data_IF_461751474709
#
_entry.id   IF_461751474709
#
_cell.length_a   1.000
_cell.length_b   1.000
_cell.length_c   1.000
_cell.angle_alpha   90.00
_cell.angle_beta   90.00
_cell.angle_gamma   90.00
#
_symmetry.space_group_name_H-M   'P 1'
#
loop_
_entity.id
_entity.type
_entity.pdbx_description
1 polymer ?
#
# COMPACT_ATOMS: atom_id res chain seq x y z
N UNK A 1 7.79 -31.25 -13.04
CA UNK A 1 8.47 -30.75 -11.84
C UNK A 1 9.37 -29.24 -12.07
N UNK A 2 9.76 -29.87 -12.82
CA UNK A 2 10.40 -28.40 -13.65
C UNK A 2 10.18 -27.58 -13.87
N UNK A 3 8.75 -27.27 -14.69
CA UNK A 3 7.77 -26.76 -15.10
C UNK A 3 7.00 -25.64 -14.06
N UNK A 4 6.82 -26.53 -12.69
CA UNK A 4 5.87 -26.22 -11.20
C UNK A 4 6.91 -25.94 -10.84
N UNK A 5 7.99 -25.60 -10.58
CA UNK A 5 9.65 -24.75 -10.27
C UNK A 5 9.56 -23.80 -10.55
N UNK A 6 9.61 -23.22 -11.93
CA UNK A 6 9.55 -21.86 -12.93
C UNK A 6 7.87 -20.92 -12.75
N UNK A 7 6.63 -22.18 -11.92
CA UNK A 7 5.63 -21.37 -12.43
C UNK A 7 5.85 -20.68 -11.01
N UNK A 8 6.23 -21.17 -9.49
CA UNK A 8 6.61 -20.57 -8.39
C UNK A 8 7.73 -19.49 -8.46
N UNK A 9 8.61 -19.76 -8.91
CA UNK A 9 9.74 -18.87 -9.03
C UNK A 9 9.22 -17.36 -10.06
N UNK A 10 8.13 -17.64 -10.55
CA UNK A 10 8.04 -16.84 -11.32
C UNK A 10 6.36 -16.00 -10.63
N UNK A 11 5.59 -16.65 -9.76
CA UNK A 11 4.50 -16.25 -8.85
C UNK A 11 5.51 -15.18 -7.74
N UNK A 12 6.62 -15.84 -7.31
CA UNK A 12 7.33 -15.01 -6.13
C UNK A 12 7.51 -13.63 -6.78
N UNK A 13 8.45 -14.22 -7.83
CA UNK A 13 8.84 -12.80 -8.68
C UNK A 13 7.99 -11.50 -8.54
N UNK A 14 6.84 -11.94 -9.84
CA UNK A 14 5.79 -11.02 -9.54
C UNK A 14 5.23 -10.59 -8.49
N UNK A 15 5.39 -11.43 -7.63
CA UNK A 15 4.25 -10.78 -6.53
C UNK A 15 5.43 -9.65 -5.46
N UNK A 16 6.68 -10.29 -5.54
CA UNK A 16 7.76 -9.37 -4.83
C UNK A 16 8.18 -7.70 -5.55
N UNK A 17 7.96 -7.82 -6.72
CA UNK A 17 7.94 -6.40 -7.20
C UNK A 17 6.16 -5.71 -7.20
N UNK A 18 5.33 -6.56 -6.94
CA UNK A 18 3.84 -5.94 -6.54
C UNK A 18 4.03 -5.16 -5.12
N UNK A 19 4.70 -6.34 -4.66
CA UNK A 19 4.80 -6.10 -3.05
C UNK A 19 5.46 -4.66 -2.53
N UNK A 20 6.67 -4.34 -3.64
CA UNK A 20 7.59 -2.94 -3.40
C UNK A 20 6.79 -1.90 -3.83
N UNK A 21 5.86 -1.74 -4.76
CA UNK A 21 4.65 -0.88 -5.28
C UNK A 21 3.48 -0.84 -4.38
N UNK A 22 3.39 -1.97 -3.96
CA UNK A 22 2.21 -1.11 -2.22
C UNK A 22 3.17 -0.79 -1.32
N UNK A 23 3.85 -0.79 -1.32
CA UNK A 23 4.76 -0.07 0.26
C UNK A 23 5.21 1.18 -0.18
N UNK A 24 5.58 1.18 -1.18
CA UNK A 24 5.49 3.08 -1.93
C UNK A 24 4.45 3.45 -2.02
N UNK A 25 2.93 2.81 -2.22
CA UNK A 25 1.61 3.85 -2.13
C UNK A 25 1.29 3.94 -0.49
N UNK A 26 1.21 2.82 0.15
CA UNK A 26 1.49 3.27 1.95
C UNK A 26 2.61 4.26 2.27
N UNK A 27 3.11 4.33 1.92
CA UNK A 27 4.09 5.30 2.46
C UNK A 27 3.76 6.41 1.97
N UNK A 28 3.36 6.62 0.34
CA UNK A 28 2.97 8.38 -0.08
C UNK A 28 1.57 8.10 0.72
N UNK A 29 0.58 7.94 0.60
CA UNK A 29 -1.04 7.40 1.76
C UNK A 29 -0.49 8.01 2.89
N UNK A 30 0.41 7.33 3.50
CA UNK A 30 0.12 7.73 5.45
C UNK A 30 0.91 9.46 4.94
N UNK A 31 2.07 9.61 4.03
CA UNK A 31 2.48 11.18 4.14
C UNK A 31 0.87 11.73 3.89
N UNK A 32 0.45 11.93 3.13
CA UNK A 32 -0.72 12.44 2.60
C UNK A 32 -1.80 12.92 3.74
N UNK A 33 -2.11 11.76 4.68
CA UNK A 33 -3.00 11.38 5.69
C UNK A 33 -2.39 12.16 6.94
N UNK A 34 -1.36 12.44 7.05
CA UNK A 34 -0.33 13.32 7.78
C UNK A 34 -0.19 14.86 7.83
N UNK A 35 -0.48 14.77 6.31
CA UNK A 35 -0.50 16.60 5.68
C UNK A 35 -2.08 16.98 6.57
N UNK A 36 -3.45 16.28 5.60
CA UNK A 36 -4.67 16.07 6.01
C UNK A 36 -4.83 16.88 7.55
N UNK A 37 -4.28 15.67 8.44
CA UNK A 37 -4.27 15.72 9.73
C UNK A 37 -3.94 16.95 10.55
N UNK A 38 -2.46 17.53 9.96
CA UNK A 38 -1.70 18.85 10.32
C UNK A 38 -2.25 19.86 9.97
N UNK A 39 -2.65 19.97 8.81
CA UNK A 39 -4.28 21.09 7.99
C UNK A 39 -4.88 21.50 8.90
N UNK A 40 -5.73 19.88 9.19
CA UNK A 40 -6.92 20.22 10.35
C UNK A 40 -6.73 20.68 11.31
N UNK A 41 -5.40 20.33 11.96
CA UNK A 41 -5.17 21.22 13.26
C UNK A 41 -5.41 22.57 13.34
N UNK A 42 -4.61 23.30 12.39
CA UNK A 42 -3.85 24.57 11.96
C UNK A 42 -5.54 25.12 11.73
N UNK A 43 -6.77 24.63 10.94
CA UNK A 43 -7.65 25.21 10.76
C UNK A 43 -8.53 24.99 12.74
N UNK A 44 -8.67 24.27 13.48
CA UNK A 44 -9.01 24.22 14.24
C UNK A 44 -8.69 25.27 15.00
N UNK A 45 -6.89 25.55 15.34
CA UNK A 45 -6.88 26.80 15.72
C UNK A 45 -6.92 27.99 15.18
N UNK A 46 -7.31 28.07 14.18
CA UNK A 46 -7.53 29.33 13.24
C UNK A 46 -9.06 29.58 13.88
N UNK A 47 -9.84 28.52 13.55
CA UNK A 47 -11.21 28.56 14.17
C UNK A 47 -11.76 28.89 15.46
N UNK A 48 -10.81 28.74 16.50
CA UNK A 48 -10.91 28.78 17.82
C UNK A 48 -10.35 30.45 18.00
N UNK A 49 -9.24 31.02 17.38
CA UNK A 49 -9.45 32.50 17.29
C UNK A 49 -10.35 33.17 16.51
N UNK A 50 -10.95 32.90 15.42
CA UNK A 50 -11.93 33.24 15.10
C UNK A 50 -13.53 33.81 15.72
N UNK A 51 -13.49 32.85 16.16
CA UNK A 51 -14.67 32.09 17.48
C UNK A 51 -14.14 33.09 18.80
N UNK A 52 -12.81 33.29 19.28
CA UNK A 52 -12.87 34.32 20.13
C UNK A 52 -12.67 35.98 19.91
N UNK A 53 -12.22 36.20 18.42
CA UNK A 53 -12.60 37.68 17.93
C UNK A 53 -14.13 37.62 17.47
N UNK A 54 -15.10 36.93 17.33
CA UNK A 54 -16.38 37.08 17.22
C UNK A 54 -17.01 37.56 18.32
N UNK A 55 -16.49 37.03 19.27
CA UNK A 55 -16.71 37.22 20.78
C UNK A 55 -16.47 38.73 21.39
N UNK A 56 -15.35 38.95 20.94
CA UNK A 56 -14.62 40.54 21.60
C UNK A 56 -15.43 41.58 20.23
N UNK A 57 -15.67 41.32 19.34
CA UNK A 57 -16.56 42.10 18.76
C UNK A 57 -18.06 41.93 18.73
N UNK A 58 -18.70 40.90 19.63
CA UNK A 58 -19.90 41.28 20.40
C UNK A 58 -20.42 41.77 21.62
N UNK A 59 -19.03 41.72 22.07
CA UNK A 59 -18.85 42.47 23.63
C UNK A 59 -18.53 44.11 23.29
N UNK A 60 -17.82 44.37 22.21
CA UNK A 60 -17.37 45.91 21.37
C UNK A 60 -18.88 46.51 21.56
N UNK A 61 -19.79 46.14 20.39
CA UNK A 61 -20.94 46.37 20.20
C UNK A 61 -21.85 46.68 21.37
N UNK A 62 -21.16 46.28 22.68
CA UNK A 62 -22.47 46.83 23.89
C UNK A 62 -21.55 47.97 24.68
N UNK A 63 -20.33 48.43 23.95
CA UNK A 63 -19.89 49.63 24.54
C UNK A 63 -20.56 51.20 24.11
N UNK A 64 -20.47 51.70 25.34
CA UNK A 64 -21.28 52.86 24.95
C UNK A 64 -19.89 54.41 25.30
N UNK A 65 -19.99 55.19 24.62
CA UNK A 65 -19.38 56.61 24.35
C UNK A 65 -19.57 57.07 26.39
N UNK A 66 -18.32 57.14 26.75
CA UNK A 66 -18.89 57.66 28.42
C UNK A 66 -19.06 56.89 29.50
N UNK A 67 -19.67 55.84 29.40
CA UNK A 67 -19.55 54.85 29.94
C UNK A 67 -18.60 54.08 30.64
N UNK A 68 -18.53 53.45 32.10
CA UNK A 68 -16.91 52.48 31.92
C UNK A 68 -17.42 51.25 31.30
N UNK A 69 -16.26 50.45 31.14
CA UNK A 69 -15.82 49.23 30.65
C UNK A 69 -16.16 48.35 31.08
N UNK A 70 -17.18 47.40 31.34
CA UNK A 70 -17.03 46.30 31.96
C UNK A 70 -15.54 45.47 32.30
N UNK A 71 -14.92 45.13 31.43
CA UNK A 71 -13.57 44.36 31.21
C UNK A 71 -12.43 45.41 31.45
N UNK A 72 -12.10 46.55 31.22
CA UNK A 72 -10.98 47.39 32.01
C UNK A 72 -11.52 49.12 32.62
N UNK A 73 -12.90 48.88 32.93
CA UNK A 73 -13.01 50.20 33.76
C UNK A 73 -12.88 51.46 32.89
N UNK A 74 -12.62 51.69 31.35
CA UNK A 74 -12.01 52.61 30.74
C UNK A 74 -13.34 53.61 29.98
N UNK A 75 -13.43 55.20 30.21
CA UNK A 75 -14.41 55.69 29.55
C UNK A 75 -14.52 55.70 28.22
N UNK A 76 -13.02 55.67 27.55
CA UNK A 76 -12.77 55.69 25.99
C UNK A 76 -11.58 54.73 25.46
N UNK A 77 -12.55 54.50 24.57
CA UNK A 77 -12.52 53.22 23.41
C UNK A 77 -12.14 53.68 21.92
N UNK A 78 -10.71 53.92 21.49
CA UNK A 78 -10.14 54.55 20.60
C UNK A 78 -10.69 53.96 19.58
N UNK A 79 -11.02 52.46 19.69
CA UNK A 79 -11.02 51.52 18.32
C UNK A 79 -12.25 50.45 17.91
N UNK A 80 -13.52 51.50 18.66
CA UNK A 80 -14.88 50.99 19.05
C UNK A 80 -15.42 50.91 17.96
N UNK A 81 -15.26 52.05 16.64
CA UNK A 81 -15.32 51.62 15.42
C UNK A 81 -14.58 50.93 14.00
N UNK A 82 -13.63 50.00 14.69
CA UNK A 82 -12.32 48.99 13.81
C UNK A 82 -13.06 47.85 14.16
N UNK A 83 -14.05 47.61 13.19
CA UNK A 83 -14.90 46.17 13.35
C UNK A 83 -13.72 45.14 12.19
N UNK A 84 -13.42 43.89 13.13
CA UNK A 84 -12.22 43.08 12.86
C UNK A 84 -13.87 41.85 11.73
N UNK A 85 -13.60 41.48 10.67
CA UNK A 85 -14.66 40.62 10.66
C UNK A 85 -13.85 39.32 10.05
N UNK A 86 -14.63 38.17 10.97
CA UNK A 86 -13.92 36.62 10.99
C UNK A 86 -15.36 36.13 10.27
N UNK A 87 -15.17 34.84 9.90
CA UNK A 87 -16.19 33.67 9.42
C UNK A 87 -15.29 32.24 9.94
N UNK A 88 -15.86 32.45 11.25
CA UNK A 88 -15.66 31.08 11.76
C UNK A 88 -16.28 29.67 11.47
N UNK A 89 -17.31 29.99 10.39
CA UNK A 89 -18.49 29.07 10.23
C UNK A 89 -18.01 28.71 9.05
N UNK A 90 -17.22 29.70 7.75
CA UNK A 90 -16.44 28.95 6.64
C UNK A 90 -15.29 27.97 6.79
N UNK A 91 -14.55 28.70 7.91
CA UNK A 91 -13.74 27.47 8.42
C UNK A 91 -14.06 26.41 9.20
N UNK A 92 -15.04 26.43 9.69
CA UNK A 92 -15.44 24.70 10.31
C UNK A 92 -16.23 24.05 9.14
N UNK A 93 -16.84 24.91 8.00
CA UNK A 93 -17.28 24.03 6.75
C UNK A 93 -15.84 23.43 6.10
N UNK A 94 -14.70 24.19 5.78
CA UNK A 94 -13.67 23.66 5.36
C UNK A 94 -12.85 22.44 6.36
N UNK A 95 -13.47 22.34 7.57
CA UNK A 95 -12.96 22.04 8.50
C UNK A 95 -13.58 20.45 8.31
N UNK A 96 -14.73 20.25 7.49
CA UNK A 96 -15.47 18.86 7.57
C UNK A 96 -14.98 18.56 6.68
N UNK A 97 -15.28 19.27 5.38
CA UNK A 97 -14.77 18.77 4.40
C UNK A 97 -13.14 17.83 4.62
N UNK A 98 -12.76 18.65 4.97
CA UNK A 98 -11.03 18.03 5.25
C UNK A 98 -10.97 16.67 6.22
N UNK A 99 -11.85 16.88 7.03
CA UNK A 99 -11.97 15.49 7.92
C UNK A 99 -12.74 14.39 6.75
N UNK A 100 -13.25 14.45 6.36
CA UNK A 100 -14.31 13.62 4.85
C UNK A 100 -13.11 13.04 4.55
N UNK A 101 -12.58 13.41 3.64
CA UNK A 101 -11.30 13.24 2.88
C UNK A 101 -9.94 12.44 4.00
N UNK A 102 -9.99 12.51 4.90
CA UNK A 102 -8.82 12.29 6.16
C UNK A 102 -9.96 10.82 6.15
N UNK A 103 -10.87 11.03 6.45
CA UNK A 103 -11.95 9.28 6.70
C UNK A 103 -11.79 8.37 5.19
N UNK A 104 -11.72 8.91 4.42
CA UNK A 104 -11.75 8.61 3.23
C UNK A 104 -10.30 7.71 2.15
N UNK A 105 -9.42 8.72 2.91
CA UNK A 105 -7.89 8.14 3.05
C UNK A 105 -7.53 6.79 3.60
N UNK A 106 -7.97 7.26 4.95
CA UNK A 106 -7.47 6.30 6.25
C UNK A 106 -8.25 4.91 5.33
N UNK A 107 -9.65 5.05 4.94
CA UNK A 107 -10.18 3.48 4.70
C UNK A 107 -9.74 2.78 3.56
N UNK A 108 -9.17 4.20 2.26
CA UNK A 108 -8.10 3.66 1.28
C UNK A 108 -7.15 2.86 2.13
N UNK A 109 -6.40 3.56 2.45
CA UNK A 109 -4.84 2.67 3.46
C UNK A 109 -5.23 1.83 3.72
N UNK A 110 -6.04 0.95 4.77
CA UNK A 110 -6.25 -0.04 5.30
C UNK A 110 -6.59 -1.12 4.00
N UNK A 111 -7.22 -0.88 3.12
CA UNK A 111 -7.66 -1.54 1.91
C UNK A 111 -6.49 -2.00 1.18
N UNK A 112 -5.42 -1.36 1.13
CA UNK A 112 -4.36 -1.49 0.82
C UNK A 112 -3.40 -2.06 1.56
N UNK A 113 -2.97 -2.08 3.11
CA UNK A 113 -2.49 -2.69 3.80
C UNK A 113 -3.04 -4.41 3.90
N UNK A 114 -4.48 -4.71 4.01
CA UNK A 114 -5.36 -5.54 3.84
C UNK A 114 -4.85 -6.34 2.26
N UNK A 115 -4.49 -5.49 1.23
CA UNK A 115 -4.04 -6.60 0.09
C UNK A 115 -2.72 -6.97 0.56
N UNK A 116 -1.51 -5.52 1.51
CA UNK A 116 0.28 -6.54 1.00
C UNK A 116 -0.03 -7.44 1.71
N UNK A 117 -1.04 -7.45 3.20
CA UNK A 117 -1.45 -8.65 3.81
C UNK A 117 -1.11 -10.04 3.14
N UNK A 118 -2.38 -10.07 2.33
CA UNK A 118 -2.49 -11.33 1.39
C UNK A 118 -1.29 -11.73 0.62
N UNK A 119 -0.58 -10.57 0.05
CA UNK A 119 0.23 -10.47 -1.00
C UNK A 119 1.26 -11.54 -0.65
N UNK A 120 1.83 -11.12 1.21
CA UNK A 120 2.73 -11.35 1.70
C UNK A 120 2.27 -12.94 2.31
N UNK A 121 1.12 -13.05 2.28
CA UNK A 121 0.81 -14.79 2.42
C UNK A 121 1.06 -15.45 1.09
N UNK A 122 0.52 -14.67 0.13
CA UNK A 122 0.90 -15.37 -0.87
C UNK A 122 2.48 -15.60 -1.20
N UNK A 123 3.04 -14.70 -1.01
CA UNK A 123 4.76 -15.25 -1.15
C UNK A 123 4.87 -15.99 -0.43
N UNK A 124 5.00 -16.27 0.88
CA UNK A 124 5.10 -17.05 1.87
C UNK A 124 4.85 -18.74 1.39
N UNK A 125 3.40 -18.81 0.49
CA UNK A 125 3.19 -20.15 0.20
C UNK A 125 3.71 -20.88 -0.80
N UNK A 126 3.81 -19.27 -1.94
CA UNK A 126 4.29 -20.05 -2.84
C UNK A 126 5.93 -20.54 -2.85
N UNK A 127 6.87 -19.56 -1.71
CA UNK A 127 8.19 -20.05 -1.31
C UNK A 127 8.23 -21.76 -0.55
N UNK A 128 6.82 -22.14 0.19
CA UNK A 128 7.49 -22.91 0.96
C UNK A 128 6.86 -23.97 -0.43
N UNK A 129 5.85 -24.14 -1.28
CA UNK A 129 5.76 -25.26 -2.16
C UNK A 129 7.10 -25.13 -2.85
N UNK A 130 8.02 -23.92 -3.64
CA UNK A 130 8.68 -24.00 -4.16
C UNK A 130 9.80 -24.87 -3.42
N UNK A 131 10.24 -24.72 -2.29
CA UNK A 131 11.37 -25.15 -1.07
C UNK A 131 10.84 -26.90 -1.14
N UNK A 132 9.46 -27.43 -1.12
CA UNK A 132 9.57 -28.83 -0.93
C UNK A 132 9.65 -29.27 -2.64
N UNK A 133 9.23 -28.65 -3.93
CA UNK A 133 9.31 -28.97 -5.38
C UNK A 133 10.71 -29.32 -5.70
N UNK A 134 11.42 -27.98 -4.97
CA UNK A 134 13.22 -28.28 -4.96
C UNK A 134 13.88 -29.23 -3.95
N UNK A 135 12.97 -29.20 -3.02
CA UNK A 135 13.74 -30.81 -2.32
C UNK A 135 13.63 -31.91 -2.46
N UNK A 136 12.55 -32.62 -3.71
CA UNK A 136 11.91 -33.45 -4.68
C UNK A 136 12.85 -33.17 -6.06
N UNK A 137 13.48 -32.44 -6.35
CA UNK A 137 13.87 -32.37 -7.37
C UNK A 137 15.76 -32.70 -6.89
N UNK A 138 16.37 -32.13 -5.69
CA UNK A 138 17.88 -32.55 -5.57
C UNK A 138 17.27 -34.58 -5.22
N UNK A 139 16.29 -34.84 -4.18
CA UNK A 139 16.10 -36.42 -3.78
C UNK A 139 16.06 -37.21 -5.23
N UNK A 140 15.54 -36.56 -6.13
CA UNK A 140 15.42 -37.31 -7.64
C UNK A 140 16.84 -37.26 -8.42
N UNK A 141 17.94 -36.02 -8.14
CA UNK A 141 18.68 -35.95 -8.49
C UNK A 141 20.17 -37.19 -7.95
N UNK A 142 19.72 -37.30 -6.45
CA UNK A 142 20.55 -38.40 -5.95
C UNK A 142 20.55 -39.64 -6.61
N UNK A 143 19.09 -39.98 -6.18
CA UNK A 143 18.52 -41.31 -6.78
C UNK A 143 19.01 -41.50 -8.55
N UNK A 144 18.77 -40.67 -9.19
CA UNK A 144 19.68 -40.79 -10.67
C UNK A 144 21.10 -40.87 -10.28
N UNK A 145 22.24 -40.22 -9.67
CA UNK A 145 23.45 -40.46 -9.39
C UNK A 145 23.68 -41.66 -8.70
N UNK A 146 22.91 -42.17 -8.01
CA UNK A 146 23.20 -43.57 -6.89
C UNK A 146 22.88 -44.53 -8.37
N UNK A 147 22.41 -44.35 -8.93
CA UNK A 147 22.06 -45.69 -9.79
C UNK A 147 22.94 -45.24 -11.11
N UNK A 148 24.41 -44.78 -11.53
CA UNK A 148 25.21 -44.38 -12.46
C UNK A 148 24.52 -44.13 -13.63
N UNK A 149 23.72 -43.79 -13.68
CA UNK A 149 22.84 -42.83 -14.89
C UNK A 149 23.33 -41.67 -14.97
N UNK A 150 24.51 -41.72 -15.74
CA UNK A 150 24.95 -40.45 -16.11
C UNK A 150 24.32 -40.59 -17.60
N UNK A 151 23.75 -39.59 -17.43
CA UNK A 151 23.04 -38.69 -18.96
C UNK A 151 23.83 -37.88 -19.50
N UNK A 152 25.00 -38.27 -20.34
CA UNK A 152 25.81 -38.02 -21.05
C UNK A 152 25.15 -37.98 -22.56
N UNK A 153 25.51 -36.55 -23.07
CA UNK A 153 24.96 -36.84 -24.36
C UNK A 153 25.25 -38.22 -25.18
N UNK A 154 25.88 -38.34 -25.50
CA UNK A 154 26.29 -39.78 -25.66
C UNK A 154 25.36 -41.11 -25.50
N UNK A 155 24.79 -40.78 -24.39
CA UNK A 155 23.26 -41.60 -23.84
C UNK A 155 21.94 -41.22 -24.66
N UNK A 156 22.16 -39.80 -24.99
CA UNK A 156 20.21 -39.81 -25.98
C UNK A 156 20.80 -40.06 -27.19
N UNK A 157 22.11 -39.64 -28.02
CA UNK A 157 22.75 -40.23 -29.26
C UNK A 157 22.58 -41.88 -29.22
N UNK A 158 22.78 -42.68 -28.30
CA UNK A 158 22.57 -44.28 -28.26
C UNK A 158 21.28 -44.38 -28.37
N UNK A 159 20.53 -43.83 -27.31
CA UNK A 159 19.12 -44.12 -27.34
C UNK A 159 17.87 -44.11 -28.54
N UNK A 160 18.38 -42.89 -29.10
CA UNK A 160 18.18 -42.39 -30.60
C UNK A 160 18.30 -43.16 -31.69
N UNK A 161 19.65 -44.03 -31.89
CA UNK A 161 19.81 -44.81 -32.51
C UNK A 161 19.29 -46.25 -32.60
N UNK A 162 19.37 -46.54 -31.30
CA UNK A 162 18.68 -47.97 -31.06
C UNK A 162 17.38 -48.11 -31.09
N UNK A 163 16.45 -46.90 -30.91
CA UNK A 163 15.27 -46.55 -31.41
C UNK A 163 14.79 -46.42 -32.91
N UNK A 164 15.74 -45.79 -33.40
CA UNK A 164 15.67 -45.81 -34.92
C UNK A 164 15.59 -47.19 -35.58
N UNK A 165 16.92 -48.03 -35.27
CA UNK A 165 16.78 -49.70 -35.19
C UNK A 165 15.49 -50.64 -34.98
N UNK A 166 14.98 -50.38 -34.21
CA UNK A 166 13.94 -51.12 -33.91
C UNK A 166 12.79 -50.13 -34.48
N UNK A 167 12.62 -49.19 -34.82
CA UNK A 167 11.97 -48.73 -35.97
C UNK A 167 11.46 -49.27 -37.45
N UNK A 168 12.73 -49.31 -37.95
CA UNK A 168 13.03 -50.17 -39.35
C UNK A 168 13.49 -51.30 -39.03
N UNK A 169 13.15 -52.47 -38.08
CA UNK A 169 12.92 -53.88 -37.82
C UNK A 169 11.45 -53.74 -38.02
N UNK A 170 10.99 -53.21 -36.87
CA UNK A 170 9.23 -53.06 -37.15
C UNK A 170 8.89 -53.06 -38.35
N UNK A 171 9.15 -52.28 -39.13
CA UNK A 171 8.42 -51.98 -40.79
C UNK A 171 9.26 -53.31 -41.92
N UNK A 172 10.21 -53.64 -41.37
CA UNK A 172 10.48 -55.22 -42.40
C UNK A 172 9.97 -56.13 -41.50
N UNK A 173 9.21 -56.18 -40.04
CA UNK A 173 8.48 -57.51 -40.01
C UNK A 173 6.64 -57.27 -40.90
N UNK A 174 6.12 -55.87 -40.66
CA UNK A 174 4.68 -55.74 -41.24
C UNK A 174 4.78 -56.10 -42.34
N UNK A 175 6.25 -55.93 -43.49
CA UNK A 175 6.20 -55.86 -44.98
C UNK A 175 6.24 -57.57 -45.49
N UNK A 176 6.35 -58.45 -44.26
CA UNK A 176 6.58 -60.05 -44.54
C UNK A 176 4.78 -60.15 -44.90
#
# INVERSE_FOLDING_TARGET
>A
LLDSILKEENIISSSKDELKTIKTNIEEKTKLINEIQTHIQTLNDKREKELLIAKYESDRVNLKEGEECFLCGSKEHPFVDHKISVNADETTSIIAQKKQIFDEENRALRTIELNLSKLETKIESSTLELNKLSKNKEDIEQVFSSLNFILTDDSKTNLEEEKQLLEEELKNIIKT
#
